data_IF_634355866506
#
_entry.id   IF_634355866506
#
_cell.length_a   1.000
_cell.length_b   1.000
_cell.length_c   1.000
_cell.angle_alpha   90.00
_cell.angle_beta   90.00
_cell.angle_gamma   90.00
#
_symmetry.space_group_name_H-M   'P 1'
#
loop_
_entity.id
_entity.type
_entity.pdbx_description
1 polymer ?
#
# COMPACT_ATOMS: atom_id res chain seq x y z
N UNK A 1 -38.53 -49.14 -15.26
CA UNK A 1 -38.95 -48.33 -14.16
C UNK A 1 -37.35 -47.46 -13.67
N UNK A 2 -36.40 -48.52 -14.38
CA UNK A 2 -35.02 -48.25 -13.75
C UNK A 2 -34.05 -47.13 -14.60
N UNK A 3 -34.55 -46.89 -15.89
CA UNK A 3 -34.20 -45.57 -17.03
C UNK A 3 -34.20 -44.50 -16.33
N UNK A 4 -35.48 -44.34 -16.09
CA UNK A 4 -36.06 -42.72 -15.68
C UNK A 4 -35.12 -41.81 -14.41
N UNK A 5 -35.31 -43.14 -13.67
CA UNK A 5 -34.00 -42.76 -12.55
C UNK A 5 -32.61 -42.21 -12.60
N UNK A 6 -32.22 -43.12 -13.86
CA UNK A 6 -30.65 -42.61 -13.88
C UNK A 6 -30.56 -41.67 -14.87
N UNK A 7 -31.74 -40.91 -15.25
CA UNK A 7 -31.75 -40.01 -16.41
C UNK A 7 -32.04 -38.75 -15.05
N UNK A 8 -32.53 -38.82 -14.49
CA UNK A 8 -32.61 -37.37 -13.28
C UNK A 8 -31.83 -37.24 -12.22
N UNK A 9 -30.87 -38.46 -12.14
CA UNK A 9 -29.92 -38.28 -11.15
C UNK A 9 -28.72 -37.84 -12.02
N UNK A 10 -28.48 -37.73 -13.10
CA UNK A 10 -27.08 -37.46 -13.77
C UNK A 10 -27.87 -35.87 -14.14
N UNK A 11 -29.21 -35.26 -14.72
CA UNK A 11 -29.31 -33.71 -14.74
C UNK A 11 -29.07 -32.98 -13.08
N UNK A 12 -29.33 -33.52 -12.19
CA UNK A 12 -29.07 -33.46 -10.84
C UNK A 12 -27.38 -32.84 -10.55
N UNK A 13 -26.70 -34.05 -10.68
CA UNK A 13 -24.93 -33.84 -10.81
C UNK A 13 -24.58 -32.55 -11.90
N UNK A 14 -25.11 -32.66 -13.03
CA UNK A 14 -24.34 -31.71 -13.68
C UNK A 14 -24.77 -30.35 -13.28
N UNK A 15 -25.89 -29.75 -12.67
CA UNK A 15 -26.65 -28.93 -12.42
C UNK A 15 -25.76 -28.21 -11.04
N UNK A 16 -25.37 -29.26 -10.07
CA UNK A 16 -24.26 -29.27 -8.95
C UNK A 16 -23.56 -28.71 -9.19
N UNK A 17 -22.44 -29.41 -10.19
CA UNK A 17 -21.07 -29.02 -11.10
C UNK A 17 -21.32 -27.39 -11.56
N UNK A 18 -22.58 -27.37 -12.31
CA UNK A 18 -22.33 -26.08 -12.77
C UNK A 18 -22.12 -24.66 -12.01
N UNK A 19 -22.99 -25.08 -10.87
CA UNK A 19 -23.38 -24.35 -9.68
C UNK A 19 -22.02 -23.99 -8.87
N UNK A 20 -21.25 -24.83 -8.46
CA UNK A 20 -19.77 -25.19 -8.01
C UNK A 20 -18.83 -24.41 -8.71
N UNK A 21 -18.74 -24.54 -10.28
CA UNK A 21 -17.97 -23.66 -10.95
C UNK A 21 -18.77 -22.49 -11.38
N UNK A 22 -19.38 -22.39 -11.43
CA UNK A 22 -19.79 -20.51 -11.73
C UNK A 22 -19.42 -19.84 -10.35
N UNK A 23 -19.42 -20.65 -9.02
CA UNK A 23 -19.71 -20.16 -7.97
C UNK A 23 -17.68 -19.88 -7.70
N UNK A 24 -17.08 -20.77 -8.06
CA UNK A 24 -15.27 -20.76 -8.49
C UNK A 24 -15.22 -20.04 -9.02
N UNK A 25 -15.46 -19.45 -10.40
CA UNK A 25 -15.30 -18.39 -11.32
C UNK A 25 -15.38 -17.00 -10.92
N UNK A 26 -16.86 -16.90 -10.31
CA UNK A 26 -17.14 -15.55 -9.30
C UNK A 26 -16.15 -14.91 -8.31
N UNK A 27 -15.41 -16.41 -7.77
CA UNK A 27 -15.35 -16.08 -6.21
C UNK A 27 -13.64 -15.35 -7.57
N UNK A 28 -12.79 -16.54 -8.11
CA UNK A 28 -11.72 -16.22 -9.23
C UNK A 28 -11.83 -14.92 -9.45
N UNK A 29 -12.99 -14.09 -10.25
CA UNK A 29 -13.16 -12.89 -10.85
C UNK A 29 -13.01 -11.35 -9.63
N UNK A 30 -13.60 -11.81 -8.56
CA UNK A 30 -13.28 -11.14 -7.50
C UNK A 30 -12.35 -11.18 -6.70
N UNK A 31 -11.22 -12.25 -6.84
CA UNK A 31 -9.65 -12.07 -6.53
C UNK A 31 -8.49 -11.74 -7.43
N UNK A 32 -9.10 -11.71 -8.81
CA UNK A 32 -8.10 -11.22 -9.79
C UNK A 32 -8.15 -9.39 -9.50
N UNK A 33 -9.58 -9.02 -8.88
CA UNK A 33 -9.27 -7.48 -9.01
C UNK A 33 -8.93 -7.42 -7.66
N UNK A 34 -8.65 -8.09 -6.75
CA UNK A 34 -8.62 -7.56 -5.17
C UNK A 34 -6.48 -7.72 -5.20
N UNK A 35 -6.11 -8.75 -6.75
CA UNK A 35 -4.97 -8.83 -6.67
C UNK A 35 -4.40 -7.67 -8.01
N UNK A 36 -5.33 -6.90 -8.63
CA UNK A 36 -4.80 -5.74 -9.28
C UNK A 36 -4.83 -4.46 -8.21
N UNK A 37 -5.33 -4.31 -7.63
CA UNK A 37 -5.72 -3.32 -6.65
C UNK A 37 -4.05 -3.59 -5.71
N UNK A 38 -3.91 -4.45 -5.17
CA UNK A 38 -3.17 -4.99 -4.60
C UNK A 38 -1.35 -4.50 -5.28
N UNK A 39 -1.56 -4.99 -6.60
CA UNK A 39 -0.39 -4.56 -7.22
C UNK A 39 -0.12 -3.10 -7.65
N UNK A 40 -1.15 -2.05 -7.90
CA UNK A 40 -1.20 -0.70 -7.92
C UNK A 40 -1.04 -0.17 -7.31
N UNK A 41 -1.45 -0.53 -5.25
CA UNK A 41 -0.42 -0.18 -4.44
C UNK A 41 0.96 -0.53 -4.40
N UNK A 42 1.38 -1.66 -4.48
CA UNK A 42 2.90 -1.95 -4.43
C UNK A 42 3.74 -1.11 -5.03
N UNK A 43 3.31 -0.87 -6.22
CA UNK A 43 3.97 -0.10 -7.68
C UNK A 43 3.76 1.24 -7.04
N UNK A 44 2.64 1.72 -6.50
CA UNK A 44 2.46 3.21 -5.87
C UNK A 44 3.38 3.32 -4.41
N UNK A 45 3.32 2.05 -3.51
CA UNK A 45 4.13 2.76 -2.39
C UNK A 45 5.72 2.15 -2.70
N UNK A 46 6.15 1.81 -3.84
CA UNK A 46 7.67 1.06 -3.76
C UNK A 46 8.65 2.50 -3.74
N UNK A 47 9.49 2.40 -2.57
CA UNK A 47 10.52 3.41 -2.39
C UNK A 47 11.62 2.57 -2.86
N UNK A 48 12.00 2.83 -3.98
CA UNK A 48 13.29 2.12 -4.38
C UNK A 48 14.53 3.30 -3.74
N UNK A 49 15.88 2.84 -3.77
CA UNK A 49 16.56 4.26 -3.43
C UNK A 49 17.09 5.45 -4.22
N UNK A 50 16.74 5.06 -5.35
CA UNK A 50 16.76 6.63 -6.12
C UNK A 50 15.21 7.12 -6.11
N UNK A 51 14.16 6.96 -4.95
CA UNK A 51 13.37 7.96 -5.11
C UNK A 51 13.50 8.24 -4.18
N UNK A 52 14.20 7.75 -2.76
CA UNK A 52 14.44 8.03 -1.35
C UNK A 52 15.83 9.06 -1.68
N UNK A 53 16.54 9.03 -2.17
CA UNK A 53 17.44 10.14 -2.49
C UNK A 53 16.81 11.54 -3.34
N UNK A 54 15.93 11.30 -3.50
CA UNK A 54 15.43 12.65 -4.69
C UNK A 54 14.58 13.57 -3.42
N UNK A 55 13.79 12.61 -2.31
CA UNK A 55 13.22 12.58 -1.52
C UNK A 55 14.01 13.45 -0.47
N UNK A 56 15.42 13.01 0.10
CA UNK A 56 16.10 13.16 0.66
C UNK A 56 16.66 14.89 0.50
N UNK A 57 17.11 14.86 -1.06
CA UNK A 57 17.60 16.12 -1.81
C UNK A 57 16.77 16.90 -1.62
N UNK A 58 14.86 16.96 -1.99
CA UNK A 58 14.23 17.94 -2.01
C UNK A 58 14.02 18.42 -0.17
N UNK A 59 14.33 17.50 0.07
CA UNK A 59 14.53 18.17 2.01
C UNK A 59 15.34 18.24 2.39
N UNK A 60 16.36 18.56 1.95
CA UNK A 60 17.59 19.14 1.80
C UNK A 60 17.75 21.11 1.47
N UNK A 61 17.10 20.93 0.45
CA UNK A 61 16.73 22.53 -0.23
C UNK A 61 15.64 22.86 0.26
N UNK A 62 14.67 22.09 1.00
CA UNK A 62 13.18 22.88 2.01
C UNK A 62 14.13 23.48 2.77
N UNK A 63 14.59 22.27 3.89
CA UNK A 63 15.41 22.82 4.82
C UNK A 63 16.41 24.44 4.42
N UNK A 64 17.10 24.19 3.35
CA UNK A 64 18.25 25.72 3.22
C UNK A 64 16.90 26.70 3.07
N UNK A 65 16.00 26.35 2.12
CA UNK A 65 14.77 27.96 2.42
C UNK A 65 14.40 27.95 3.20
N UNK A 66 13.88 27.23 4.25
CA UNK A 66 13.51 27.50 5.96
C UNK A 66 14.31 27.90 6.88
N UNK A 67 15.89 27.93 6.86
CA UNK A 67 16.73 28.36 7.14
C UNK A 67 17.14 29.72 6.93
N UNK A 68 17.13 30.09 5.61
CA UNK A 68 17.12 31.36 5.19
C UNK A 68 15.80 32.35 5.36
N UNK A 69 14.85 32.26 5.50
CA UNK A 69 14.34 32.81 5.73
C UNK A 69 12.66 32.60 6.68
N UNK A 70 12.13 33.15 7.46
CA UNK A 70 11.01 32.64 7.84
C UNK A 70 9.74 32.72 7.18
N UNK A 71 9.10 31.66 6.80
CA UNK A 71 7.81 31.21 5.79
C UNK A 71 8.93 31.13 4.56
N UNK A 72 10.46 30.47 4.03
CA UNK A 72 10.85 30.43 2.89
C UNK A 72 10.78 28.51 2.20
N UNK A 73 10.24 28.01 3.36
CA UNK A 73 9.96 26.65 2.53
C UNK A 73 8.23 26.30 3.71
N UNK A 74 8.11 25.17 3.19
CA UNK A 74 6.75 24.47 3.75
C UNK A 74 7.60 23.84 5.37
N UNK A 75 8.94 23.73 5.97
CA UNK A 75 9.52 23.70 6.68
C UNK A 75 10.05 24.73 7.60
N UNK A 76 9.45 24.74 8.76
CA UNK A 76 9.53 26.30 9.53
C UNK A 76 10.63 26.37 9.85
N UNK A 77 11.07 25.62 10.05
CA UNK A 77 13.13 25.47 10.58
C UNK A 77 12.78 26.55 11.91
N UNK A 78 12.13 26.16 12.77
CA UNK A 78 11.99 27.14 14.11
C UNK A 78 13.27 27.28 15.18
N UNK A 79 13.79 28.17 15.40
CA UNK A 79 15.10 28.83 16.65
C UNK A 79 14.55 27.84 17.61
N UNK A 80 15.02 26.91 18.20
CA UNK A 80 14.60 26.18 19.68
C UNK A 80 15.23 26.93 21.00
N UNK A 81 16.57 28.32 20.71
CA UNK A 81 17.11 28.76 21.76
C UNK A 81 17.68 27.99 22.61
N UNK A 82 18.00 26.81 22.11
CA UNK A 82 18.92 25.23 22.66
C UNK A 82 20.18 25.84 22.01
N UNK A 83 21.32 26.73 22.53
CA UNK A 83 22.91 26.61 22.10
C UNK A 83 23.33 25.56 22.48
N UNK A 84 23.17 25.09 23.70
CA UNK A 84 23.94 24.23 24.22
C UNK A 84 23.15 22.69 24.94
N UNK A 85 23.63 21.87 24.45
CA UNK A 85 23.30 20.06 24.84
C UNK A 85 23.90 19.71 25.75
N UNK A 86 23.13 18.93 26.35
CA UNK A 86 23.97 17.90 27.48
C UNK A 86 25.04 17.76 27.07
N UNK A 87 26.57 17.66 27.92
CA UNK A 87 27.43 17.01 27.30
C UNK A 87 27.50 16.00 28.10
N UNK A 88 26.60 15.51 29.36
CA UNK A 88 26.58 14.03 30.90
C UNK A 88 27.49 14.78 31.86
N UNK A 89 27.83 16.09 31.65
CA UNK A 89 28.64 16.36 33.13
C UNK A 89 28.15 18.01 33.67
N UNK A 90 27.46 17.84 34.43
CA UNK A 90 26.96 18.55 35.00
C UNK A 90 27.88 19.67 35.60
N UNK A 91 28.41 20.37 34.80
CA UNK A 91 29.27 22.10 35.75
C UNK A 91 28.57 22.64 36.57
N UNK A 92 29.08 22.62 37.86
CA UNK A 92 27.86 24.08 38.40
C UNK A 92 28.13 25.11 38.09
#
# INVERSE_FOLDING_TARGET
MGKVAVGVAALAACAVAGVVVGRRVRSRRKWKRVVGVLKELEEACETPVGRLRQVVDAMAVEMHAGLASEGGSKLKMLLTFVDHLPTGYNNP
#
